data_IF_717562502749
#
_entry.id   IF_717562502749
#
_cell.length_a   1.000
_cell.length_b   1.000
_cell.length_c   1.000
_cell.angle_alpha   90.00
_cell.angle_beta   90.00
_cell.angle_gamma   90.00
#
_symmetry.space_group_name_H-M   'P 1'
#
loop_
_entity.id
_entity.type
_entity.pdbx_description
1 polymer ?
#
# COMPACT_ATOMS: atom_id res chain seq x y z
N UNK A 1 -23.80 -77.56 64.26
CA UNK A 1 -23.13 -76.81 63.38
C UNK A 1 -23.70 -76.13 62.07
N UNK A 2 -25.05 -75.47 62.49
CA UNK A 2 -25.60 -74.39 61.47
C UNK A 2 -25.12 -73.36 61.47
N UNK A 3 -25.36 -72.75 62.85
CA UNK A 3 -24.87 -71.33 63.09
C UNK A 3 -23.31 -71.11 62.75
N UNK A 4 -22.03 -71.36 62.10
CA UNK A 4 -21.36 -71.25 61.36
C UNK A 4 -21.36 -71.24 59.90
N UNK A 5 -22.83 -72.17 59.41
CA UNK A 5 -22.50 -71.93 57.71
C UNK A 5 -23.22 -70.55 57.41
N UNK A 6 -24.16 -69.98 58.82
CA UNK A 6 -25.40 -68.85 57.98
C UNK A 6 -24.37 -67.43 58.24
N UNK A 7 -22.96 -67.59 58.91
CA UNK A 7 -22.39 -66.66 58.99
C UNK A 7 -21.45 -66.33 57.65
N UNK A 8 -21.36 -67.88 57.15
CA UNK A 8 -20.21 -67.66 55.77
C UNK A 8 -20.93 -67.02 54.94
N UNK A 9 -22.27 -67.47 54.90
CA UNK A 9 -22.92 -66.75 53.71
C UNK A 9 -23.78 -64.96 53.54
N UNK A 10 -23.53 -64.79 54.95
CA UNK A 10 -23.01 -63.40 55.06
C UNK A 10 -22.33 -62.21 54.73
N UNK A 11 -20.93 -63.59 55.31
CA UNK A 11 -19.85 -62.69 55.10
C UNK A 11 -19.57 -63.04 52.92
N UNK A 12 -20.08 -64.00 52.64
CA UNK A 12 -19.73 -63.43 50.85
C UNK A 12 -20.29 -62.63 50.14
N UNK A 13 -21.92 -62.66 51.16
CA UNK A 13 -22.54 -60.96 50.60
C UNK A 13 -22.11 -60.21 51.18
N UNK A 14 -21.11 -59.64 52.19
CA UNK A 14 -20.60 -58.19 52.34
C UNK A 14 -19.38 -58.44 51.66
N UNK A 15 -18.66 -59.04 51.16
CA UNK A 15 -17.42 -59.20 50.48
C UNK A 15 -18.17 -58.86 49.09
N UNK A 16 -19.19 -59.34 48.29
CA UNK A 16 -19.67 -58.71 47.36
C UNK A 16 -20.07 -57.46 47.43
N UNK A 17 -20.61 -57.13 48.14
CA UNK A 17 -20.72 -55.42 48.71
C UNK A 17 -19.29 -54.17 48.21
N UNK A 18 -18.46 -54.94 48.73
CA UNK A 18 -17.00 -54.44 49.18
C UNK A 18 -16.57 -54.22 47.90
N UNK A 19 -16.42 -55.38 46.76
CA UNK A 19 -16.13 -55.42 45.22
C UNK A 19 -17.00 -54.67 44.51
N UNK A 20 -18.11 -54.57 44.41
CA UNK A 20 -18.76 -53.81 43.99
C UNK A 20 -18.45 -51.88 44.08
N UNK A 21 -18.21 -51.37 45.63
CA UNK A 21 -18.35 -50.37 45.99
C UNK A 21 -16.50 -50.05 45.61
N UNK A 22 -15.58 -50.44 44.88
CA UNK A 22 -14.40 -50.48 44.63
C UNK A 22 -14.27 -50.05 43.38
N UNK A 23 -15.49 -51.18 42.17
CA UNK A 23 -15.05 -50.49 41.44
C UNK A 23 -15.83 -49.40 40.85
N UNK A 24 -16.66 -49.11 41.62
CA UNK A 24 -17.83 -47.43 41.93
C UNK A 24 -16.60 -46.85 41.92
N UNK A 25 -15.99 -47.03 43.12
CA UNK A 25 -14.71 -45.88 43.21
C UNK A 25 -13.54 -45.75 42.06
N UNK A 26 -13.40 -46.44 41.20
CA UNK A 26 -12.28 -46.62 40.22
C UNK A 26 -13.01 -45.83 38.92
N UNK A 27 -14.57 -45.96 38.58
CA UNK A 27 -15.20 -45.69 37.41
C UNK A 27 -15.22 -43.57 38.10
N UNK A 28 -14.87 -43.42 39.60
CA UNK A 28 -15.21 -42.35 39.96
C UNK A 28 -13.55 -41.27 39.62
N UNK A 29 -12.33 -42.01 39.84
CA UNK A 29 -11.10 -41.70 39.56
C UNK A 29 -10.34 -41.37 37.87
N UNK A 30 -11.27 -42.33 37.14
CA UNK A 30 -11.19 -41.92 35.68
C UNK A 30 -12.15 -40.80 35.65
N UNK A 31 -13.04 -40.40 36.16
CA UNK A 31 -13.82 -38.95 35.90
C UNK A 31 -12.80 -37.75 36.28
N UNK A 32 -12.40 -37.95 37.43
CA UNK A 32 -11.61 -36.46 37.44
C UNK A 32 -10.35 -36.70 37.15
N UNK A 33 -10.02 -37.40 36.20
CA UNK A 33 -8.65 -37.39 35.33
C UNK A 33 -9.30 -36.89 34.25
N UNK A 34 -10.75 -37.33 33.88
CA UNK A 34 -11.00 -36.50 32.37
C UNK A 34 -11.14 -35.02 32.63
N UNK A 35 -11.64 -34.98 34.13
CA UNK A 35 -12.17 -33.50 34.70
C UNK A 35 -11.07 -32.27 34.51
N UNK A 36 -9.62 -32.85 34.85
CA UNK A 36 -8.41 -32.31 34.92
C UNK A 36 -7.81 -31.77 33.49
N UNK A 37 -8.10 -32.82 32.39
CA UNK A 37 -8.10 -33.00 31.25
C UNK A 37 -8.88 -31.32 30.37
N UNK A 38 -10.21 -31.01 31.09
CA UNK A 38 -11.13 -30.30 30.39
C UNK A 38 -10.36 -28.87 30.83
N UNK A 39 -10.07 -28.64 32.42
CA UNK A 39 -9.18 -27.25 32.54
C UNK A 39 -7.80 -27.25 31.91
N UNK A 40 -7.14 -27.95 31.62
CA UNK A 40 -5.96 -27.63 30.95
C UNK A 40 -6.44 -27.24 29.60
N UNK A 41 -7.66 -27.39 28.46
CA UNK A 41 -8.11 -27.24 27.59
C UNK A 41 -8.77 -25.66 27.83
N UNK A 42 -9.56 -25.36 28.80
CA UNK A 42 -9.74 -24.23 29.32
C UNK A 42 -8.52 -22.71 28.90
N UNK A 43 -7.84 -23.37 30.09
CA UNK A 43 -6.37 -23.00 30.29
C UNK A 43 -5.87 -22.00 28.78
N UNK A 44 -5.70 -22.93 28.03
CA UNK A 44 -5.10 -23.01 26.77
C UNK A 44 -6.21 -22.17 25.49
N UNK A 45 -7.46 -21.83 25.65
CA UNK A 45 -8.61 -21.58 25.35
C UNK A 45 -7.94 -19.72 25.77
N UNK A 46 -8.38 -19.50 26.67
CA UNK A 46 -7.93 -18.48 27.46
C UNK A 46 -6.80 -17.40 26.85
N UNK A 47 -5.58 -18.19 26.54
CA UNK A 47 -4.43 -17.44 25.95
C UNK A 47 -4.52 -17.36 24.50
N UNK A 48 -5.56 -17.92 23.33
CA UNK A 48 -6.19 -18.08 22.48
C UNK A 48 -6.34 -16.38 22.06
N UNK A 49 -7.43 -16.09 23.35
CA UNK A 49 -8.43 -15.25 23.34
C UNK A 49 -7.92 -13.90 23.48
N UNK A 50 -6.40 -13.87 24.28
CA UNK A 50 -5.37 -13.14 24.54
C UNK A 50 -4.81 -12.31 23.29
N UNK A 51 -4.52 -13.56 22.39
CA UNK A 51 -3.70 -13.32 20.86
C UNK A 51 -4.58 -12.81 20.06
N UNK A 52 -6.11 -13.13 20.08
CA UNK A 52 -6.42 -12.20 18.96
C UNK A 52 -6.91 -11.24 19.54
N UNK A 53 -6.95 -10.66 20.76
CA UNK A 53 -7.00 -9.03 21.46
C UNK A 53 -5.94 -8.33 20.40
N UNK A 54 -4.64 -8.94 20.76
CA UNK A 54 -3.24 -8.39 20.05
C UNK A 54 -3.26 -8.54 18.65
N UNK A 55 -4.03 -9.27 17.77
CA UNK A 55 -4.79 -9.46 16.74
C UNK A 55 -5.23 -8.39 15.75
N UNK A 56 -6.26 -8.14 16.80
CA UNK A 56 -7.40 -6.88 16.41
C UNK A 56 -6.56 -5.27 16.57
N UNK A 57 -5.70 -5.16 17.90
CA UNK A 57 -4.26 -3.95 17.78
C UNK A 57 -3.93 -3.53 16.46
N UNK A 58 -3.12 -4.68 16.11
CA UNK A 58 -2.42 -5.15 14.89
C UNK A 58 -3.24 -4.40 13.55
N UNK A 59 -4.21 -4.62 13.15
CA UNK A 59 -5.09 -4.31 12.13
C UNK A 59 -5.62 -2.63 12.24
N UNK A 60 -5.95 -2.59 13.28
CA UNK A 60 -6.41 -1.20 13.47
C UNK A 60 -4.78 -0.01 13.75
N UNK A 61 -3.46 -0.74 13.99
CA UNK A 61 -2.46 0.03 13.61
C UNK A 61 -2.16 -0.04 11.79
N UNK A 62 -2.27 -1.17 11.33
CA UNK A 62 -2.36 -0.93 9.99
C UNK A 62 -3.28 -0.25 9.04
N UNK A 63 -4.55 -0.35 9.47
CA UNK A 63 -5.62 0.69 9.33
C UNK A 63 -5.20 2.24 8.99
N UNK A 64 -4.71 2.77 10.27
CA UNK A 64 -4.22 3.77 11.11
C UNK A 64 -2.74 4.37 9.59
N UNK A 65 -1.98 3.55 9.25
CA UNK A 65 -0.94 3.50 8.34
C UNK A 65 -1.40 3.44 6.93
N UNK A 66 -2.54 2.95 6.61
CA UNK A 66 -3.20 2.80 5.51
C UNK A 66 -4.00 4.41 5.21
N UNK A 67 -4.05 5.17 6.09
CA UNK A 67 -4.87 6.51 5.89
C UNK A 67 -3.46 7.65 5.89
N UNK A 68 -2.51 7.62 6.32
CA UNK A 68 -1.24 7.95 6.20
C UNK A 68 -0.68 8.40 5.10
N UNK A 69 -0.76 7.37 4.45
CA UNK A 69 0.00 7.01 3.25
C UNK A 69 -1.11 7.78 2.05
N UNK A 70 -2.41 7.57 2.50
CA UNK A 70 -3.58 8.43 1.36
C UNK A 70 -3.06 9.84 1.59
N UNK A 71 -3.25 10.35 3.01
CA UNK A 71 -2.87 11.90 3.19
C UNK A 71 -1.60 12.48 2.35
N UNK A 72 -0.25 12.06 2.64
CA UNK A 72 1.08 11.93 1.53
C UNK A 72 0.56 12.08 0.67
N UNK A 73 0.23 11.10 -0.16
CA UNK A 73 -0.47 11.20 -1.40
C UNK A 73 -1.16 12.45 -1.83
N UNK A 74 -1.97 12.90 -1.19
CA UNK A 74 -3.06 13.91 -1.51
C UNK A 74 -2.32 15.19 -0.97
N UNK A 75 -1.11 15.26 -0.23
CA UNK A 75 -0.54 16.35 -0.24
C UNK A 75 0.62 16.61 -1.58
N UNK A 76 1.46 15.54 -1.96
CA UNK A 76 2.26 15.39 -2.98
C UNK A 76 1.52 15.37 -3.94
N UNK A 77 0.13 15.12 -4.54
CA UNK A 77 -0.38 15.62 -5.60
C UNK A 77 -0.57 16.87 -6.17
N UNK A 78 -0.87 17.80 -4.96
CA UNK A 78 -1.63 19.00 -5.18
C UNK A 78 -0.11 19.79 -5.16
N UNK A 79 1.36 19.21 -4.82
CA UNK A 79 2.59 19.77 -5.05
C UNK A 79 3.04 19.69 -6.42
N UNK A 80 2.55 18.28 -7.19
CA UNK A 80 2.78 17.65 -8.49
C UNK A 80 2.28 18.86 -9.36
N UNK A 81 0.93 18.89 -9.00
CA UNK A 81 0.24 19.75 -10.31
C UNK A 81 0.57 21.11 -10.26
N UNK A 82 1.39 21.60 -9.37
CA UNK A 82 1.56 22.96 -9.38
C UNK A 82 2.87 23.74 -9.23
N UNK A 83 4.21 22.75 -9.49
CA UNK A 83 5.60 22.74 -9.91
C UNK A 83 5.30 22.98 -11.39
N UNK A 84 4.74 22.08 -12.66
CA UNK A 84 4.53 21.95 -13.95
C UNK A 84 3.98 23.00 -14.60
N UNK A 85 2.86 23.40 -13.73
CA UNK A 85 2.11 24.68 -14.21
C UNK A 85 2.89 25.65 -14.16
N UNK A 86 3.68 26.11 -12.94
CA UNK A 86 4.88 27.53 -12.71
C UNK A 86 5.41 27.47 -13.96
N UNK A 87 6.08 26.10 -13.99
CA UNK A 87 7.14 25.64 -15.36
C UNK A 87 6.27 26.39 -16.59
N UNK A 88 5.20 25.61 -17.28
CA UNK A 88 4.72 26.03 -18.41
C UNK A 88 4.01 27.71 -18.48
N UNK A 89 3.71 28.36 -17.16
CA UNK A 89 4.06 29.98 -17.57
C UNK A 89 5.00 30.26 -18.11
N UNK A 90 6.13 30.19 -17.20
CA UNK A 90 7.60 30.79 -17.32
C UNK A 90 7.63 30.18 -18.86
N UNK A 91 7.04 29.14 -19.55
CA UNK A 91 7.92 28.37 -20.93
C UNK A 91 6.74 29.51 -21.80
N UNK A 92 5.97 29.93 -21.63
CA UNK A 92 4.54 30.47 -22.58
C UNK A 92 5.21 32.13 -22.41
N UNK A 93 5.10 32.93 -21.49
CA UNK A 93 5.84 33.86 -21.26
C UNK A 93 7.06 34.03 -22.13
N UNK A 94 8.27 33.17 -21.93
CA UNK A 94 9.43 33.38 -22.84
C UNK A 94 8.74 32.99 -23.82
N UNK A 95 8.28 32.47 -24.45
CA UNK A 95 7.83 32.23 -25.65
C UNK A 95 7.15 33.31 -26.58
N UNK A 96 6.16 33.80 -26.00
CA UNK A 96 5.82 35.20 -26.13
C UNK A 96 6.83 36.35 -26.11
N UNK A 97 7.54 36.09 -25.58
CA UNK A 97 8.72 37.43 -25.64
C UNK A 97 9.68 37.35 -26.76
N UNK A 98 9.79 36.18 -27.58
CA UNK A 98 10.81 35.23 -28.67
C UNK A 98 9.83 35.73 -29.37
N UNK A 99 8.54 36.44 -29.81
CA UNK A 99 8.18 37.33 -31.04
C UNK A 99 8.18 38.40 -31.16
N UNK A 100 8.56 39.13 -30.10
CA UNK A 100 9.05 40.55 -30.06
C UNK A 100 10.39 40.84 -29.98
N UNK A 101 11.22 39.84 -29.92
CA UNK A 101 12.77 39.98 -29.89
C UNK A 101 13.24 39.77 -31.15
N UNK A 102 13.71 40.81 -31.90
CA UNK A 102 14.49 40.16 -33.31
C UNK A 102 16.07 40.41 -33.07
N UNK A 103 16.31 40.47 -31.89
CA UNK A 103 17.76 40.56 -31.97
C UNK A 103 18.67 39.33 -31.40
N UNK A 104 19.89 38.79 -32.05
CA UNK A 104 20.46 37.23 -32.16
C UNK A 104 20.80 36.53 -30.88
N UNK A 105 21.27 37.80 -29.80
CA UNK A 105 21.55 37.42 -28.68
C UNK A 105 20.80 37.26 -27.88
N UNK A 106 19.82 38.16 -28.07
CA UNK A 106 18.44 37.48 -26.81
C UNK A 106 17.35 36.44 -27.37
N UNK A 107 17.63 36.16 -28.70
CA UNK A 107 16.63 35.37 -28.76
C UNK A 107 17.62 33.32 -28.37
N UNK A 108 18.83 33.89 -28.27
CA UNK A 108 19.63 32.51 -27.79
C UNK A 108 19.62 32.05 -26.37
N UNK A 109 19.73 33.37 -25.63
CA UNK A 109 20.05 33.52 -24.66
C UNK A 109 17.79 32.82 -23.50
N UNK A 110 17.24 33.32 -24.64
CA UNK A 110 15.73 32.80 -24.28
C UNK A 110 15.33 31.66 -24.60
N UNK A 111 16.14 30.82 -25.36
CA UNK A 111 16.08 29.27 -26.60
C UNK A 111 16.55 28.41 -24.96
N UNK A 112 17.84 29.16 -24.11
CA UNK A 112 18.61 28.06 -23.45
C UNK A 112 17.29 28.56 -22.38
N UNK A 113 17.15 29.38 -21.46
CA UNK A 113 16.00 29.26 -20.55
C UNK A 113 15.32 28.65 -20.83
N UNK A 114 14.45 28.52 -22.25
CA UNK A 114 13.15 27.29 -22.15
C UNK A 114 13.55 25.63 -22.49
N UNK A 115 15.46 25.32 -23.15
CA UNK A 115 15.71 24.23 -23.21
C UNK A 115 16.01 23.80 -21.27
N UNK A 116 16.28 24.80 -20.64
CA UNK A 116 16.68 23.98 -18.94
C UNK A 116 15.65 24.09 -18.20
N UNK A 117 14.79 24.50 -18.33
CA UNK A 117 13.76 24.81 -17.62
C UNK A 117 12.74 23.27 -18.18
N UNK A 118 12.58 23.25 -19.31
CA UNK A 118 12.43 21.78 -19.37
C UNK A 118 13.20 20.45 -18.94
N UNK A 119 14.40 20.69 -18.99
CA UNK A 119 14.84 19.04 -18.52
C UNK A 119 14.37 19.43 -17.16
N UNK A 120 14.39 20.62 -16.57
CA UNK A 120 14.11 20.40 -14.43
C UNK A 120 13.07 19.75 -14.63
N UNK A 121 12.08 20.47 -15.64
CA UNK A 121 10.81 19.57 -15.64
C UNK A 121 10.46 18.13 -15.84
N UNK A 122 11.56 17.70 -16.39
CA UNK A 122 11.34 15.93 -16.79
C UNK A 122 12.29 15.54 -15.54
N UNK A 123 12.73 16.53 -15.03
CA UNK A 123 14.22 15.35 -13.83
C UNK A 123 12.93 15.28 -12.39
N UNK A 124 12.22 16.51 -12.64
CA UNK A 124 11.44 16.29 -11.18
C UNK A 124 9.68 15.73 -11.00
N UNK A 125 9.93 15.39 -12.43
CA UNK A 125 8.75 14.36 -12.51
C UNK A 125 9.26 13.12 -12.82
N UNK A 126 10.35 12.36 -12.93
CA UNK A 126 10.76 11.79 -12.85
C UNK A 126 11.59 11.12 -11.45
N UNK A 127 11.57 11.87 -10.73
CA UNK A 127 11.17 11.96 -9.13
C UNK A 127 10.46 11.57 -8.41
N UNK A 128 9.49 11.99 -8.71
CA UNK A 128 8.09 12.25 -7.94
C UNK A 128 7.65 11.24 -8.91
N UNK A 129 7.52 10.18 -9.80
CA UNK A 129 6.69 9.21 -10.55
C UNK A 129 7.32 7.84 -9.53
N UNK A 130 8.89 8.31 -9.13
CA UNK A 130 9.53 7.08 -8.04
C UNK A 130 8.85 7.06 -7.06
N UNK A 131 8.07 8.49 -6.27
CA UNK A 131 7.90 8.67 -4.86
C UNK A 131 6.39 8.18 -4.80
N UNK A 132 5.45 8.11 -5.95
CA UNK A 132 4.40 8.06 -5.95
C UNK A 132 3.65 6.13 -6.01
N UNK A 133 5.24 5.84 -6.88
CA UNK A 133 4.78 4.12 -6.98
C UNK A 133 5.52 3.39 -6.58
N UNK A 134 4.61 2.41 -5.99
CA UNK A 134 5.59 1.38 -4.86
C UNK A 134 6.74 0.68 -5.75
N UNK A 135 7.35 0.68 -4.62
CA UNK A 135 8.85 0.03 -5.44
C UNK A 135 9.08 -0.87 -6.90
N UNK A 136 8.02 -2.35 -6.83
CA UNK A 136 7.69 -3.28 -7.77
C UNK A 136 7.21 -2.49 -9.00
N UNK A 137 6.82 -1.27 -9.28
CA UNK A 137 6.33 -1.02 -10.78
C UNK A 137 6.66 0.18 -10.94
N UNK A 138 7.90 1.12 -9.93
CA UNK A 138 8.86 2.10 -10.32
C UNK A 138 9.17 2.17 -11.32
N UNK A 139 10.30 1.17 -12.20
CA UNK A 139 11.03 0.90 -13.00
C UNK A 139 9.97 1.21 -14.34
N UNK A 140 9.09 0.17 -14.04
CA UNK A 140 8.00 0.45 -15.45
C UNK A 140 7.51 1.26 -15.37
N UNK A 141 6.92 2.24 -14.18
CA UNK A 141 6.46 3.83 -14.56
C UNK A 141 7.15 5.11 -14.94
N UNK A 142 8.46 5.03 -14.65
CA UNK A 142 9.75 5.91 -15.27
C UNK A 142 9.70 5.39 -16.46
N UNK A 143 10.02 4.07 -17.24
CA UNK A 143 10.06 3.89 -18.69
C UNK A 143 8.82 4.44 -19.47
N UNK A 144 7.50 4.38 -18.68
CA UNK A 144 6.39 4.56 -19.42
C UNK A 144 6.14 6.12 -19.89
N UNK A 145 6.50 6.79 -18.79
CA UNK A 145 6.82 8.60 -18.59
C UNK A 145 8.17 8.77 -20.02
N UNK A 146 9.01 8.13 -20.07
CA UNK A 146 9.95 8.65 -20.96
C UNK A 146 9.76 8.19 -22.25
N UNK A 147 8.55 7.10 -22.55
CA UNK A 147 8.19 6.65 -24.15
C UNK A 147 7.18 7.96 -24.44
N UNK A 148 6.33 7.90 -23.54
CA UNK A 148 5.12 9.56 -23.80
C UNK A 148 6.02 10.34 -24.08
N UNK A 149 7.03 10.86 -23.16
CA UNK A 149 8.24 11.54 -23.53
C UNK A 149 8.56 11.82 -24.88
N UNK A 150 8.96 10.72 -25.93
CA UNK A 150 9.28 10.40 -26.93
C UNK A 150 8.50 10.23 -27.79
N UNK A 151 7.32 10.13 -27.69
CA UNK A 151 6.11 9.96 -28.51
C UNK A 151 5.91 11.30 -28.92
N UNK A 152 5.97 12.35 -27.53
CA UNK A 152 5.72 13.55 -27.59
C UNK A 152 6.66 14.29 -28.23
N UNK A 153 7.87 14.07 -28.49
CA UNK A 153 8.21 15.14 -29.19
C UNK A 153 8.81 14.20 -31.13
N UNK A 154 8.43 13.34 -31.01
CA UNK A 154 7.90 12.94 -32.52
C UNK A 154 7.01 13.60 -33.02
N UNK A 155 5.66 13.34 -32.76
CA UNK A 155 4.74 14.29 -32.96
C UNK A 155 4.40 16.11 -32.71
N UNK A 156 5.05 16.00 -32.04
CA UNK A 156 5.47 17.38 -31.84
C UNK A 156 6.31 18.23 -32.98
N UNK A 157 7.76 17.43 -33.21
CA UNK A 157 8.93 17.80 -34.24
C UNK A 157 7.92 17.84 -35.47
N UNK A 158 6.83 16.90 -35.82
CA UNK A 158 6.07 16.43 -36.88
C UNK A 158 5.08 17.72 -37.13
N UNK A 159 4.48 17.78 -36.19
CA UNK A 159 3.62 19.26 -36.40
C UNK A 159 3.73 20.67 -36.81
N UNK A 160 4.99 20.86 -36.03
CA UNK A 160 6.08 21.74 -35.97
C UNK A 160 6.34 21.91 -37.48
N UNK A 161 6.81 21.45 -37.85
CA UNK A 161 7.54 20.90 -39.42
C UNK A 161 6.53 21.20 -40.39
N UNK A 162 4.99 20.76 -40.04
CA UNK A 162 4.24 21.07 -40.93
C UNK A 162 3.95 22.42 -40.66
N UNK A 163 3.53 23.17 -39.71
CA UNK A 163 3.22 24.30 -39.28
C UNK A 163 4.08 25.27 -39.69
N UNK A 164 5.12 25.09 -40.18
CA UNK A 164 6.26 26.18 -40.85
C UNK A 164 6.25 26.39 -41.99
N UNK A 165 5.54 25.08 -42.98
CA UNK A 165 5.56 25.31 -43.99
C UNK A 165 4.09 26.20 -44.74
N UNK A 166 3.33 26.52 -43.87
CA UNK A 166 2.07 26.94 -44.02
C UNK A 166 2.43 28.16 -43.52
N UNK A 167 2.62 28.24 -42.08
CA UNK A 167 2.79 29.92 -41.78
C UNK A 167 3.23 30.34 -40.58
N UNK A 168 4.89 30.81 -40.59
CA UNK A 168 5.92 30.84 -39.58
C UNK A 168 5.11 31.54 -38.40
N UNK A 169 4.09 32.88 -38.56
CA UNK A 169 3.67 33.57 -37.57
C UNK A 169 2.42 32.79 -37.08
N UNK A 170 1.97 31.41 -37.58
CA UNK A 170 0.82 30.88 -36.34
C UNK A 170 1.70 29.60 -35.60
N UNK A 171 2.38 29.32 -35.90
CA UNK A 171 3.90 28.47 -34.76
C UNK A 171 3.65 29.06 -33.78
N UNK A 172 4.20 30.11 -33.52
CA UNK A 172 4.62 30.98 -32.71
C UNK A 172 2.77 31.42 -31.63
N UNK A 173 1.83 31.60 -32.47
CA UNK A 173 0.29 31.50 -31.37
C UNK A 173 0.10 30.48 -31.20
N UNK A 174 -0.16 29.37 -31.78
CA UNK A 174 -0.25 28.02 -31.56
C UNK A 174 0.57 27.61 -30.50
N UNK A 175 2.22 27.62 -30.31
CA UNK A 175 3.33 27.40 -29.19
C UNK A 175 2.60 27.67 -27.79
N UNK A 176 1.93 29.28 -28.33
CA UNK A 176 1.78 30.36 -26.95
C UNK A 176 0.68 30.06 -26.18
N UNK A 177 -0.78 29.68 -27.52
CA UNK A 177 -2.29 29.04 -26.78
C UNK A 177 -1.87 27.68 -26.23
N UNK A 178 -1.19 26.87 -26.61
CA UNK A 178 -1.06 25.55 -25.89
C UNK A 178 -0.16 25.75 -24.93
N UNK A 179 0.05 26.35 -24.56
CA UNK A 179 1.02 27.12 -23.25
C UNK A 179 0.16 27.48 -22.51
N UNK A 180 -0.86 28.30 -22.46
CA UNK A 180 -1.73 28.80 -21.52
C UNK A 180 -2.70 28.16 -20.89
#
# INVERSE_FOLDING_TARGET
>A
MVNKSQDIESLVSKRQDIEFMVNKSQDIESLVNKSQDIESLVNKSQDIESLVNKSQDIESLVNKSQDIESLVYKSQDKELLTFPRIALLIVASCALALDFVSSSSAVLALSCIIVSVLFTCISVLSVFIVEIFPTHLRAMAVSLSLMVGRIGTVSGSLLIGTLLEINCHAMFFVIGGISL
#
